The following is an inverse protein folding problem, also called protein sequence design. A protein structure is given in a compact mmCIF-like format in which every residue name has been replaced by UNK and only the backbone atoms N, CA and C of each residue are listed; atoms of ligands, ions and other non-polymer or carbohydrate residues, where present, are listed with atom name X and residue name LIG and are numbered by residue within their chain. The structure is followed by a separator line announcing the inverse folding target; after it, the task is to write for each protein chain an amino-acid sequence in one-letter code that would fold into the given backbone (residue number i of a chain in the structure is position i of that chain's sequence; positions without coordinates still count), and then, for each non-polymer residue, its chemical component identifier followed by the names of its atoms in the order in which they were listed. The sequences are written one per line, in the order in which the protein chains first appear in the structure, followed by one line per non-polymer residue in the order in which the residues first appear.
data_IF_823842779915
#
_entry.id   IF_823842779915
#
_cell.length_a   1.000
_cell.length_b   1.000
_cell.length_c   1.000
_cell.angle_alpha   90.00
_cell.angle_beta   90.00
_cell.angle_gamma   90.00
#
_symmetry.space_group_name_H-M   'P 1'
#
loop_
_entity.id
_entity.type
_entity.pdbx_description
1 polymer ?
#
# COMPACT_ATOMS: atom_id res chain seq x y z
N UNK A 1 38.05 42.14 58.74
CA UNK A 1 36.82 41.30 58.30
C UNK A 1 37.23 41.55 56.32
N UNK A 2 37.84 40.16 56.21
CA UNK A 2 38.01 39.88 54.74
C UNK A 2 37.34 39.06 54.29
N UNK A 3 35.94 39.57 53.48
CA UNK A 3 35.07 39.00 52.54
C UNK A 3 36.18 38.24 51.66
N UNK A 4 36.13 37.01 51.43
CA UNK A 4 36.54 35.64 50.67
C UNK A 4 35.59 35.89 49.66
N UNK A 5 36.20 36.90 48.75
CA UNK A 5 35.36 36.49 47.37
C UNK A 5 36.22 35.34 46.70
N UNK A 6 35.07 34.68 46.47
CA UNK A 6 35.56 33.29 45.39
C UNK A 6 36.16 34.17 43.99
N UNK A 7 37.26 34.37 43.55
CA UNK A 7 37.70 35.06 42.20
C UNK A 7 37.70 33.74 41.30
N UNK A 8 36.18 34.15 40.51
CA UNK A 8 35.94 32.93 39.38
C UNK A 8 37.20 32.87 38.68
N UNK A 9 37.80 32.41 37.96
CA UNK A 9 39.11 32.19 36.98
C UNK A 9 38.85 31.89 35.73
N UNK A 10 39.25 32.58 34.73
CA UNK A 10 38.70 32.33 33.62
C UNK A 10 38.75 31.14 33.11
N UNK A 11 39.43 29.89 33.38
CA UNK A 11 39.82 28.67 33.31
C UNK A 11 38.04 28.13 33.77
N UNK A 12 38.18 28.05 34.96
CA UNK A 12 36.62 27.20 35.60
C UNK A 12 35.42 28.38 34.91
N UNK A 13 35.21 29.41 34.29
CA UNK A 13 34.14 29.37 33.33
C UNK A 13 34.16 28.89 32.12
N UNK A 14 35.29 28.37 31.64
CA UNK A 14 35.25 28.44 29.76
C UNK A 14 34.84 26.90 30.35
N UNK A 15 35.39 25.90 31.15
CA UNK A 15 35.17 24.74 31.52
C UNK A 15 33.84 24.45 31.97
N UNK A 16 33.05 24.93 32.47
CA UNK A 16 31.88 24.96 32.94
C UNK A 16 30.81 25.46 31.50
N UNK A 17 31.07 26.22 30.63
CA UNK A 17 30.33 26.71 29.86
C UNK A 17 30.77 25.75 28.70
N UNK A 18 31.87 25.01 28.51
CA UNK A 18 31.64 23.75 27.70
C UNK A 18 30.67 22.82 27.75
N UNK A 19 30.73 22.25 29.10
CA UNK A 19 30.37 21.49 30.19
C UNK A 19 28.40 21.68 29.80
N UNK A 20 28.24 22.97 30.11
CA UNK A 20 26.78 23.26 29.83
C UNK A 20 26.71 23.21 28.22
N UNK A 21 27.15 23.57 27.41
CA UNK A 21 27.20 23.71 25.65
C UNK A 21 27.15 21.90 25.33
N UNK A 22 28.05 21.10 25.61
CA UNK A 22 28.21 19.42 25.43
C UNK A 22 26.58 18.80 26.12
N UNK A 23 25.84 19.43 27.12
CA UNK A 23 24.58 19.04 27.43
C UNK A 23 23.84 19.28 26.60
N UNK A 24 24.14 20.34 26.09
CA UNK A 24 22.75 21.25 25.44
C UNK A 24 22.92 20.44 24.62
N UNK A 25 24.31 19.84 23.76
CA UNK A 25 23.64 19.66 22.53
C UNK A 25 23.62 18.29 22.31
N UNK A 26 23.59 17.66 23.82
CA UNK A 26 23.40 15.81 23.78
C UNK A 26 21.69 16.28 23.64
N UNK A 27 21.34 17.36 24.37
CA UNK A 27 19.20 17.10 24.97
C UNK A 27 18.79 17.34 23.72
N UNK A 28 19.48 18.15 22.77
CA UNK A 28 19.61 18.31 21.78
C UNK A 28 19.01 17.31 20.59
N UNK A 29 20.17 16.34 20.57
CA UNK A 29 20.15 15.00 19.73
C UNK A 29 19.02 14.42 20.35
N UNK A 30 18.63 14.23 21.74
CA UNK A 30 17.72 13.20 22.14
C UNK A 30 16.35 13.66 21.61
N UNK A 31 16.08 14.85 21.88
CA UNK A 31 15.02 15.72 21.40
C UNK A 31 14.56 15.43 19.90
N UNK A 32 15.80 15.40 19.05
CA UNK A 32 15.58 15.20 17.72
C UNK A 32 15.24 13.93 17.49
N UNK A 33 15.62 13.07 18.07
CA UNK A 33 15.71 11.64 18.30
C UNK A 33 14.37 11.45 18.37
N UNK A 34 13.30 11.42 19.19
CA UNK A 34 12.13 11.20 19.84
C UNK A 34 11.06 12.20 18.70
N UNK A 35 11.31 13.17 18.06
CA UNK A 35 10.84 13.91 16.85
C UNK A 35 10.79 12.80 15.26
N UNK A 36 12.28 13.15 15.05
CA UNK A 36 11.94 11.62 14.15
C UNK A 36 11.14 10.24 14.23
N UNK A 37 11.10 9.70 15.78
CA UNK A 37 10.43 8.88 15.86
C UNK A 37 8.80 9.08 15.84
N UNK A 38 8.82 10.28 16.15
CA UNK A 38 7.18 10.57 16.28
C UNK A 38 6.78 10.89 15.36
N UNK A 39 7.57 11.88 14.27
CA UNK A 39 7.05 11.82 12.62
C UNK A 39 7.05 10.27 11.79
N UNK A 40 7.88 9.90 12.04
CA UNK A 40 7.65 8.24 11.53
C UNK A 40 6.77 7.44 11.83
N UNK A 41 6.26 7.44 13.34
CA UNK A 41 4.30 6.93 13.30
C UNK A 41 3.54 7.85 12.30
N UNK A 42 3.82 9.05 12.54
CA UNK A 42 2.80 9.84 11.90
C UNK A 42 2.67 9.75 10.03
N UNK A 43 3.77 9.32 10.04
CA UNK A 43 3.84 8.95 8.36
C UNK A 43 3.06 7.71 8.23
N UNK A 44 3.42 6.64 8.64
CA UNK A 44 2.98 5.12 9.11
C UNK A 44 1.39 4.94 9.17
N UNK A 45 1.16 5.98 9.82
CA UNK A 45 -0.40 6.04 9.99
C UNK A 45 -1.31 6.81 9.20
N UNK A 46 -0.61 8.03 8.61
CA UNK A 46 -1.26 8.48 7.10
C UNK A 46 -1.25 7.78 6.11
N UNK A 47 0.16 6.92 5.75
CA UNK A 47 -0.16 6.16 4.24
C UNK A 47 -1.21 5.02 4.64
N UNK A 48 -1.47 4.29 6.08
CA UNK A 48 -1.96 3.15 6.26
C UNK A 48 -3.28 4.01 5.68
N UNK A 49 -3.81 5.06 5.88
CA UNK A 49 -4.64 5.61 6.11
C UNK A 49 -5.37 6.04 4.42
N UNK A 50 -4.33 6.72 3.99
CA UNK A 50 -4.55 6.50 2.43
C UNK A 50 -4.92 5.63 1.66
N UNK A 51 -3.93 4.25 1.89
CA UNK A 51 -4.05 2.96 1.03
C UNK A 51 -5.31 2.69 1.79
N UNK A 52 -5.77 2.88 2.75
CA UNK A 52 -7.22 2.57 2.91
C UNK A 52 -8.46 3.49 1.87
N UNK A 53 -8.41 4.38 2.14
CA UNK A 53 -9.07 5.64 1.31
C UNK A 53 -9.17 4.89 -0.36
N UNK A 54 -8.00 4.98 -0.65
CA UNK A 54 -8.27 4.83 -2.03
C UNK A 54 -8.75 3.13 -2.48
N UNK A 55 -8.86 1.67 -1.75
CA UNK A 55 -9.33 0.93 -1.51
C UNK A 55 -10.60 1.29 -1.68
N UNK A 56 -11.22 1.94 -0.57
CA UNK A 56 -12.30 2.10 -0.37
C UNK A 56 -13.26 3.14 -1.37
N UNK A 57 -12.55 3.98 -1.64
CA UNK A 57 -13.18 4.88 -2.64
C UNK A 57 -13.11 4.08 -4.62
N UNK A 58 -12.52 2.98 -4.44
CA UNK A 58 -12.25 1.99 -5.81
C UNK A 58 -13.32 1.42 -5.46
N UNK A 59 -14.01 0.45 -4.45
CA UNK A 59 -15.36 -0.18 -4.24
C UNK A 59 -16.15 0.69 -3.96
N UNK A 60 -16.21 1.75 -3.78
CA UNK A 60 -17.44 2.52 -3.53
C UNK A 60 -17.61 2.94 -5.18
N UNK A 61 -16.62 3.58 -5.72
CA UNK A 61 -16.76 3.91 -7.50
C UNK A 61 -17.29 2.45 -8.42
N UNK A 62 -16.89 1.81 -7.48
CA UNK A 62 -17.54 0.59 -8.83
C UNK A 62 -19.30 0.06 -8.12
N UNK A 63 -19.34 0.19 -7.00
CA UNK A 63 -21.09 -0.14 -6.51
C UNK A 63 -21.68 1.28 -7.03
N UNK A 64 -21.33 2.03 -7.12
CA UNK A 64 -21.90 3.70 -7.85
C UNK A 64 -21.92 3.49 -9.00
N UNK A 65 -21.52 2.69 -9.85
CA UNK A 65 -21.41 3.12 -11.25
C UNK A 65 -21.98 1.36 -11.93
N UNK A 66 -23.12 1.01 -12.03
CA UNK A 66 -23.38 -0.65 -11.98
C UNK A 66 -23.24 -0.98 -13.73
N UNK A 67 -22.74 -0.23 -14.86
CA UNK A 67 -22.72 -0.49 -16.22
C UNK A 67 -21.15 -0.65 -16.18
N UNK A 68 -20.47 -0.02 -15.47
CA UNK A 68 -18.65 -0.03 -15.36
C UNK A 68 -18.78 -1.65 -14.75
N UNK A 69 -19.39 -1.78 -13.37
CA UNK A 69 -19.23 -3.20 -12.84
C UNK A 69 -19.66 -4.24 -13.68
N UNK A 70 -20.71 -4.21 -14.62
CA UNK A 70 -20.71 -5.42 -15.37
C UNK A 70 -20.04 -5.20 -16.38
N UNK A 71 -19.16 -4.55 -17.20
CA UNK A 71 -17.79 -4.48 -18.09
C UNK A 71 -16.51 -5.01 -17.27
N UNK A 72 -16.33 -4.84 -15.93
CA UNK A 72 -15.37 -5.64 -15.09
C UNK A 72 -16.15 -6.84 -14.76
N UNK A 73 -16.95 -7.50 -14.83
CA UNK A 73 -17.16 -8.18 -14.45
C UNK A 73 -17.31 -9.38 -15.55
N UNK A 74 -17.40 -8.69 -16.69
CA UNK A 74 -17.53 -9.69 -17.49
C UNK A 74 -15.78 -9.39 -18.07
N UNK A 75 -15.14 -8.53 -18.11
CA UNK A 75 -13.59 -8.47 -18.68
C UNK A 75 -12.81 -9.54 -17.85
N UNK A 76 -12.94 -9.70 -16.72
CA UNK A 76 -12.46 -10.87 -15.57
C UNK A 76 -12.95 -12.27 -16.22
N UNK A 77 -13.98 -12.34 -16.40
CA UNK A 77 -14.37 -13.65 -17.02
C UNK A 77 -13.72 -13.46 -18.27
N UNK A 78 -14.01 -12.80 -19.32
CA UNK A 78 -13.20 -13.43 -20.61
C UNK A 78 -13.03 -11.66 -21.66
N UNK A 79 -12.13 -11.94 -21.23
CA UNK A 79 -11.65 -10.32 -21.97
C UNK A 79 -12.11 -10.39 -23.29
N UNK A 80 -11.73 -11.04 -24.48
CA UNK A 80 -12.71 -11.19 -25.98
C UNK A 80 -13.83 -11.26 -25.90
N UNK A 81 -14.79 -11.33 -24.61
CA UNK A 81 -16.35 -10.94 -24.83
C UNK A 81 -16.12 -9.38 -24.06
N UNK A 82 -16.14 -9.00 -24.43
CA UNK A 82 -15.69 -7.54 -24.34
C UNK A 82 -15.90 -6.39 -25.99
N UNK A 83 -16.68 -5.67 -26.25
CA UNK A 83 -16.87 -4.66 -27.42
C UNK A 83 -15.56 -3.71 -27.57
N UNK A 84 -15.15 -2.99 -28.05
CA UNK A 84 -13.78 -1.66 -28.48
C UNK A 84 -13.97 -0.96 -26.84
N UNK A 85 -14.91 -0.13 -26.72
CA UNK A 85 -15.57 0.34 -25.49
C UNK A 85 -15.35 -0.05 -24.35
N UNK A 86 -15.78 -1.38 -24.41
CA UNK A 86 -16.23 -2.07 -22.77
C UNK A 86 -14.56 -2.27 -22.77
N UNK A 87 -14.20 -3.11 -23.39
CA UNK A 87 -12.15 -3.55 -23.38
C UNK A 87 -11.53 -2.36 -22.99
N UNK A 88 -12.12 -1.22 -23.30
CA UNK A 88 -11.06 0.07 -23.16
C UNK A 88 -11.53 0.72 -21.72
N UNK A 89 -12.75 0.55 -21.39
CA UNK A 89 -13.20 1.32 -20.10
C UNK A 89 -12.57 0.26 -18.84
N UNK A 90 -12.39 -1.31 -19.27
CA UNK A 90 -11.95 -2.52 -18.39
C UNK A 90 -10.57 -1.96 -18.39
N UNK A 91 -9.92 -1.71 -19.59
CA UNK A 91 -8.13 -1.58 -19.22
C UNK A 91 -8.15 -0.20 -18.62
N UNK A 92 -8.80 0.85 -18.44
CA UNK A 92 -8.93 1.46 -17.46
C UNK A 92 -9.00 1.77 -15.90
N UNK A 93 -10.25 0.74 -15.43
CA UNK A 93 -10.26 -0.09 -14.37
C UNK A 93 -9.05 -0.66 -14.04
N UNK A 94 -8.96 -1.18 -14.75
CA UNK A 94 -7.47 -2.37 -14.19
C UNK A 94 -6.41 -2.15 -13.95
N UNK A 95 -5.60 -1.00 -14.84
CA UNK A 95 -4.69 0.01 -15.05
C UNK A 95 -4.88 1.13 -13.15
N UNK A 96 -5.67 1.24 -13.42
CA UNK A 96 -5.95 2.22 -11.75
C UNK A 96 -6.19 1.06 -10.66
N UNK A 97 -6.72 -0.09 -10.90
CA UNK A 97 -6.74 -0.54 -9.48
C UNK A 97 -5.16 -1.12 -9.44
N UNK A 98 -4.19 -1.57 -10.45
CA UNK A 98 -2.84 -2.39 -10.39
C UNK A 98 -2.01 -1.18 -9.86
N UNK A 99 -2.08 -0.01 -10.36
CA UNK A 99 -1.43 1.39 -10.10
C UNK A 99 -1.36 1.78 -8.50
N UNK A 100 -2.69 1.27 -7.63
CA UNK A 100 -2.75 1.39 -6.40
C UNK A 100 -2.51 0.69 -5.98
N UNK A 101 -2.37 -0.65 -6.37
CA UNK A 101 -1.60 -2.11 -5.79
C UNK A 101 -0.15 -1.86 -5.51
N UNK A 102 0.25 -1.34 -6.62
CA UNK A 102 1.70 -0.79 -6.98
C UNK A 102 1.78 0.10 -6.18
N UNK A 103 1.66 1.27 -5.56
CA UNK A 103 1.80 2.48 -4.44
C UNK A 103 1.78 1.21 -3.01
N UNK A 104 0.62 0.33 -2.94
CA UNK A 104 0.40 -0.26 -1.40
C UNK A 104 1.98 -1.09 -1.22
N UNK A 105 1.96 -1.68 -2.46
CA UNK A 105 3.53 -2.44 -2.59
C UNK A 105 4.36 -1.50 -2.01
N UNK A 106 4.80 -0.69 -3.12
CA UNK A 106 6.34 0.11 -2.28
C UNK A 106 6.20 0.98 -1.13
N UNK A 107 5.01 0.99 -0.65
CA UNK A 107 4.58 1.31 0.82
C UNK A 107 5.07 0.11 1.61
N UNK A 108 4.99 -1.03 1.47
CA UNK A 108 4.67 -1.90 2.26
C UNK A 108 6.70 -2.42 2.27
N UNK A 109 7.00 -2.35 1.03
CA UNK A 109 8.66 -2.99 0.63
C UNK A 109 9.28 -1.47 1.37
N UNK A 110 8.91 -0.18 1.34
CA UNK A 110 9.87 0.63 2.14
C UNK A 110 9.47 0.56 4.05
N UNK A 111 8.64 -0.61 4.35
CA UNK A 111 8.31 -0.36 5.90
C UNK A 111 7.57 0.55 6.50
N UNK A 112 6.37 1.44 5.34
CA UNK A 112 5.86 2.33 5.74
C UNK A 112 3.87 1.62 6.03
N UNK A 113 3.90 0.43 5.07
CA UNK A 113 2.64 -0.26 5.04
C UNK A 113 2.98 -1.51 6.11
N UNK A 114 2.13 -1.81 6.89
CA UNK A 114 1.74 -3.21 7.56
C UNK A 114 1.97 -4.13 6.71
N UNK A 115 1.95 -5.37 7.24
CA UNK A 115 2.58 -6.39 6.60
C UNK A 115 0.54 -7.32 6.19
N UNK A 116 -0.45 -6.72 7.04
CA UNK A 116 -1.25 -7.54 7.24
C UNK A 116 -1.89 -6.40 6.37
N UNK A 117 -2.56 -5.50 5.80
CA UNK A 117 -2.77 -4.75 4.66
C UNK A 117 -2.09 -4.86 3.72
N UNK A 118 -0.97 -5.04 3.38
CA UNK A 118 -0.14 -5.86 2.29
C UNK A 118 -1.08 -7.07 1.68
N UNK A 119 -0.95 -8.05 2.45
CA UNK A 119 -2.03 -9.07 2.71
C UNK A 119 -3.25 -8.88 1.88
N UNK A 120 -3.93 -7.72 2.53
CA UNK A 120 -5.70 -7.73 1.79
C UNK A 120 -4.85 -7.01 0.21
N UNK A 121 -3.98 -6.46 -0.02
CA UNK A 121 -3.97 -6.59 -1.54
C UNK A 121 -3.72 -7.49 -2.25
N UNK A 122 -2.32 -8.19 -1.70
CA UNK A 122 -2.07 -9.60 -2.28
C UNK A 122 -3.27 -10.70 -2.65
N UNK A 123 -4.19 -10.41 -1.73
CA UNK A 123 -5.73 -11.53 -2.21
C UNK A 123 -6.09 -10.78 -2.95
N UNK A 124 -6.28 -9.76 -3.50
CA UNK A 124 -7.08 -9.11 -4.30
C UNK A 124 -6.13 -9.01 -5.50
N UNK A 125 -5.07 -9.03 -5.74
CA UNK A 125 -4.01 -9.05 -7.13
C UNK A 125 -3.78 -10.72 -7.01
N UNK A 126 -4.28 -11.59 -6.29
CA UNK A 126 -4.15 -13.19 -6.94
C UNK A 126 -5.59 -13.27 -7.97
N UNK A 127 -6.32 -12.76 -7.00
CA UNK A 127 -8.15 -13.07 -7.22
C UNK A 127 -7.75 -12.58 -8.56
N UNK A 128 -7.27 -11.24 -9.38
CA UNK A 128 -7.25 -10.62 -10.38
C UNK A 128 -6.39 -11.73 -11.51
N UNK A 129 -5.29 -12.19 -10.82
CA UNK A 129 -4.51 -12.78 -12.16
C UNK A 129 -4.75 -14.25 -12.18
N UNK A 130 -5.43 -14.89 -11.21
CA UNK A 130 -6.09 -16.01 -11.32
C UNK A 130 -7.59 -16.05 -12.01
N UNK A 131 -7.90 -14.80 -12.86
CA UNK A 131 -9.25 -14.91 -13.82
C UNK A 131 -8.46 -14.92 -14.86
N UNK A 132 -9.60 -15.50 -15.93
CA UNK A 132 -9.23 -15.41 -16.83
C UNK A 132 -8.81 -14.43 -18.29
N UNK A 133 -9.40 -13.32 -17.62
CA UNK A 133 -9.34 -12.04 -18.46
C UNK A 133 -8.57 -10.77 -17.46
N UNK A 134 -8.39 -11.04 -16.21
CA UNK A 134 -7.60 -10.55 -15.47
C UNK A 134 -6.05 -11.00 -15.97
N UNK A 135 -5.66 -12.19 -16.28
CA UNK A 135 -3.98 -12.75 -16.36
C UNK A 135 -4.27 -11.83 -17.88
N UNK A 136 -4.95 -12.24 -18.91
CA UNK A 136 -4.87 -11.76 -20.37
C UNK A 136 -4.20 -10.46 -20.11
N UNK A 137 -4.76 -9.30 -19.58
CA UNK A 137 -4.79 -8.47 -19.39
C UNK A 137 -3.51 -8.13 -18.91
N UNK A 138 -3.43 -8.70 -17.68
CA UNK A 138 -2.23 -8.52 -17.02
C UNK A 138 -0.69 -8.84 -18.47
N UNK A 139 -0.82 -9.31 -18.98
CA UNK A 139 -0.06 -10.16 -20.13
C UNK A 139 0.23 -9.05 -20.87
N UNK A 140 -0.72 -8.31 -21.24
CA UNK A 140 -0.90 -7.39 -22.10
C UNK A 140 -0.11 -5.70 -21.76
N UNK A 141 -0.48 -5.54 -20.48
CA UNK A 141 -0.03 -4.78 -19.51
C UNK A 141 1.08 -4.59 -18.70
N UNK A 142 1.43 -5.44 -18.41
CA UNK A 142 2.23 -5.11 -16.94
C UNK A 142 4.02 -4.58 -17.47
N UNK A 143 4.19 -4.09 -18.57
CA UNK A 143 5.28 -3.31 -18.85
C UNK A 143 5.00 -2.11 -18.80
N UNK A 144 3.64 -1.29 -18.14
CA UNK A 144 3.63 -0.47 -17.79
C UNK A 144 4.16 0.22 -16.10
N UNK A 145 4.14 -1.28 -15.47
CA UNK A 145 4.75 -1.14 -13.90
C UNK A 145 5.58 -1.43 -13.68
N UNK A 146 6.33 -0.96 -12.47
CA UNK A 146 7.57 -1.06 -12.14
C UNK A 146 8.13 -2.87 -11.82
N UNK A 147 9.65 -2.96 -11.93
CA UNK A 147 10.20 -4.33 -12.31
C UNK A 147 9.67 -5.11 -11.34
N UNK A 148 9.99 -4.53 -10.21
CA UNK A 148 9.89 -4.96 -8.63
C UNK A 148 8.48 -5.78 -8.59
N UNK A 149 7.62 -4.70 -8.61
CA UNK A 149 6.25 -5.25 -8.71
C UNK A 149 5.65 -6.34 -10.23
N UNK A 150 6.51 -6.19 -10.83
CA UNK A 150 6.11 -7.12 -11.60
C UNK A 150 5.99 -8.71 -11.21
N UNK A 151 7.44 -8.73 -10.80
CA UNK A 151 8.23 -10.13 -10.56
C UNK A 151 7.33 -10.61 -9.00
N UNK A 152 6.86 -9.39 -8.22
CA UNK A 152 5.62 -9.77 -7.41
C UNK A 152 4.64 -10.47 -7.42
N UNK A 153 3.53 -9.78 -9.07
CA UNK A 153 2.35 -9.76 -9.61
C UNK A 153 2.70 -11.01 -10.05
N UNK A 154 3.91 -12.07 -10.36
CA UNK A 154 4.52 -12.99 -11.16
C UNK A 154 4.26 -14.09 -10.41
N UNK A 155 5.22 -13.63 -8.83
CA UNK A 155 5.20 -14.63 -7.79
C UNK A 155 3.82 -14.91 -7.18
N UNK A 156 2.75 -14.10 -7.17
CA UNK A 156 1.56 -13.99 -6.96
C UNK A 156 0.63 -15.07 -7.78
N UNK A 157 1.08 -15.10 -9.11
CA UNK A 157 -0.03 -15.74 -10.61
C UNK A 157 0.55 -17.66 -10.31
N UNK A 158 1.98 -17.61 -9.96
CA UNK A 158 2.32 -18.83 -9.77
C UNK A 158 1.78 -19.94 -8.41
N UNK A 159 1.47 -19.38 -7.11
CA UNK A 159 0.79 -19.60 -6.23
C UNK A 159 -0.52 -20.11 -6.61
N UNK A 160 -1.18 -21.29 -5.57
CA UNK A 160 -2.40 -21.74 -6.19
C UNK A 160 -3.40 -20.49 -5.22
N UNK A 161 -4.36 -20.44 -6.28
CA UNK A 161 -5.55 -19.31 -5.64
C UNK A 161 -6.01 -19.86 -4.27
N UNK A 162 -6.21 -18.80 -3.41
CA UNK A 162 -6.21 -18.52 -2.04
C UNK A 162 -7.41 -19.31 -1.81
N UNK A 163 -7.93 -20.27 -0.92
CA UNK A 163 -9.08 -21.23 -0.68
C UNK A 163 -10.23 -20.56 -0.65
N UNK A 164 -10.25 -19.39 -0.16
CA UNK A 164 -11.32 -18.29 0.22
C UNK A 164 -11.55 -17.29 -0.94
N UNK A 165 -10.96 -17.53 -2.24
CA UNK A 165 -11.38 -16.95 -3.53
C UNK A 165 -12.55 -17.50 -3.59
N UNK A 166 -12.52 -19.06 -3.75
CA UNK A 166 -13.44 -20.15 -4.37
C UNK A 166 -14.59 -19.70 -3.14
N UNK A 167 -14.65 -19.53 -2.49
CA UNK A 167 -15.78 -19.60 -1.06
C UNK A 167 -16.37 -17.57 -1.26
N UNK A 168 -15.92 -16.97 -1.40
CA UNK A 168 -16.43 -15.60 -1.32
C UNK A 168 -16.86 -15.29 -3.64
N UNK A 169 -17.96 -16.36 -4.17
CA UNK A 169 -18.65 -16.21 -5.39
C UNK A 169 -19.22 -14.75 -5.19
N UNK A 170 -18.75 -13.57 -4.21
CA UNK A 170 -19.85 -12.30 -4.47
C UNK A 170 -18.37 -11.11 -4.79
N UNK A 171 -17.21 -11.49 -4.73
CA UNK A 171 -15.76 -10.67 -5.31
C UNK A 171 -16.48 -10.92 -7.19
N UNK A 172 -16.02 -9.45 -7.49
CA UNK A 172 -16.01 -9.67 -9.26
C UNK A 172 -15.12 -10.47 -9.91
N UNK A 173 -14.30 -10.98 -9.28
CA UNK A 173 -12.84 -11.86 -9.53
C UNK A 173 -13.07 -13.22 -9.30
N UNK A 174 -14.41 -13.85 -9.10
CA UNK A 174 -14.64 -15.29 -8.98
C UNK A 174 -15.10 -15.97 -10.27
N UNK A 175 -13.82 -17.07 -10.53
CA UNK A 175 -14.54 -17.88 -11.85
C UNK A 175 -15.87 -18.24 -11.68
N UNK A 176 -16.33 -17.93 -12.70
CA UNK A 176 -17.96 -18.00 -13.41
C UNK A 176 -17.72 -19.37 -13.97
N UNK A 177 -17.35 -20.51 -13.06
CA UNK A 177 -18.30 -21.95 -13.13
C UNK A 177 -19.20 -22.18 -13.23
N UNK A 178 -20.23 -21.74 -14.15
CA UNK A 178 -21.36 -21.52 -13.86
C UNK A 178 -22.61 -22.44 -12.67
N UNK A 179 -21.99 -22.37 -11.57
CA UNK A 179 -22.42 -22.82 -10.18
C UNK A 179 -23.35 -22.22 -9.22
N UNK A 180 -24.55 -22.35 -9.71
CA UNK A 180 -25.82 -21.43 -8.74
C UNK A 180 -25.20 -21.51 -7.66
N UNK A 181 -25.68 -20.01 -7.53
CA UNK A 181 -24.80 -19.80 -5.26
C UNK A 181 -26.16 -20.58 -4.59
N UNK A 182 -25.85 -21.69 -3.73
CA UNK A 182 -26.38 -22.24 -3.03
C UNK A 182 -26.14 -21.55 -1.75
N UNK A 183 -26.98 -20.60 -1.19
CA UNK A 183 -26.65 -20.15 0.20
C UNK A 183 -27.09 -21.24 1.27
N UNK A 184 -26.50 -21.44 2.26
CA UNK A 184 -26.13 -22.05 3.18
C UNK A 184 -27.41 -22.31 3.94
#
# INVERSE_FOLDING_TARGET
MCCEGHCVTLEQIFFVSQSVAAVGVIASLIFVGLQVRGSTKAVRSATAQAVHENFASWYMAMAEHRAELEVVLKGFGELEALNTVDRAVFNCIFLAFTSHAQNAFHQWRQGHLANELWACWEFLLSNMVHSNGGLALWRERSYVFAGDFRVEVETIAQREPHIHAKAFGVLPFGRTDGGTFRAP
#
